data_IF_601987777437
#
_entry.id   IF_601987777437
#
_cell.length_a   1.000
_cell.length_b   1.000
_cell.length_c   1.000
_cell.angle_alpha   90.00
_cell.angle_beta   90.00
_cell.angle_gamma   90.00
#
_symmetry.space_group_name_H-M   'P 1'
#
loop_
_entity.id
_entity.type
_entity.pdbx_description
1 polymer ?
#
# COMPACT_ATOMS: atom_id res chain seq x y z
N UNK A 1 -0.40 23.37 6.57
CA UNK A 1 -0.27 23.14 4.67
C UNK A 1 -1.93 22.08 5.37
N UNK A 2 -2.08 21.97 4.70
CA UNK A 2 -3.78 21.44 4.36
C UNK A 2 -3.71 19.69 4.56
N UNK A 3 -4.18 19.18 4.89
CA UNK A 3 -3.83 17.32 5.08
C UNK A 3 -4.43 17.09 3.82
N UNK A 4 -5.30 17.68 2.51
CA UNK A 4 -6.25 17.16 1.78
C UNK A 4 -5.59 17.10 0.47
N UNK A 5 -3.98 18.10 0.72
CA UNK A 5 -3.07 17.98 -0.80
C UNK A 5 -2.46 16.46 -1.22
N UNK A 6 -2.34 15.83 0.40
CA UNK A 6 -1.59 14.63 0.40
C UNK A 6 -1.99 13.13 0.22
N UNK A 7 -3.53 13.57 1.50
CA UNK A 7 -4.39 11.74 1.48
C UNK A 7 -4.98 11.91 0.33
N UNK A 8 -5.71 12.69 -0.37
CA UNK A 8 -6.43 12.72 -1.74
C UNK A 8 -6.01 11.55 -2.77
N UNK A 9 -4.78 12.24 -3.65
CA UNK A 9 -4.18 11.32 -4.01
C UNK A 9 -3.56 9.57 -3.31
N UNK A 10 -3.58 9.12 -2.51
CA UNK A 10 -3.03 8.55 -1.98
C UNK A 10 -4.50 7.60 -2.32
N UNK A 11 -5.51 7.88 -1.55
CA UNK A 11 -6.56 8.03 -1.35
C UNK A 11 -7.64 7.16 -3.02
N UNK A 12 -7.25 8.24 -3.90
CA UNK A 12 -7.36 8.33 -4.73
C UNK A 12 -7.22 7.31 -5.78
N UNK A 13 -5.26 6.33 -5.54
CA UNK A 13 -4.72 5.47 -5.98
C UNK A 13 -5.03 4.08 -5.59
N UNK A 14 -5.81 4.07 -3.77
CA UNK A 14 -5.92 2.89 -3.72
C UNK A 14 -7.54 2.16 -4.04
N UNK A 15 -8.24 3.25 -4.24
CA UNK A 15 -9.52 2.98 -5.42
C UNK A 15 -9.20 2.82 -6.60
N UNK A 16 -8.28 3.34 -7.14
CA UNK A 16 -8.10 2.77 -8.43
C UNK A 16 -7.55 1.83 -8.75
N UNK A 17 -6.54 1.09 -7.52
CA UNK A 17 -6.45 -0.28 -7.78
C UNK A 17 -7.15 -1.23 -6.79
N UNK A 18 -7.95 -1.29 -6.17
CA UNK A 18 -9.34 -1.79 -6.05
C UNK A 18 -9.97 -1.77 -6.68
N UNK A 19 -10.35 -0.84 -7.81
CA UNK A 19 -11.57 -0.88 -8.59
C UNK A 19 -10.80 -1.84 -9.80
N UNK A 20 -9.84 -2.20 -10.18
CA UNK A 20 -9.16 -2.62 -10.94
C UNK A 20 -8.93 -4.06 -10.58
N UNK A 21 -8.54 -4.20 -9.56
CA UNK A 21 -8.62 -5.43 -9.53
C UNK A 21 -10.26 -6.18 -8.82
N UNK A 22 -10.62 -5.61 -8.61
CA UNK A 22 -12.12 -6.13 -8.55
C UNK A 22 -13.30 -6.33 -9.82
N UNK A 23 -12.29 -5.73 -10.50
CA UNK A 23 -13.32 -5.48 -12.64
C UNK A 23 -12.60 -6.46 -12.85
N UNK A 24 -11.13 -7.22 -13.07
CA UNK A 24 -10.46 -7.71 -13.83
C UNK A 24 -10.08 -9.09 -13.34
N UNK A 25 -9.94 -8.96 -11.84
CA UNK A 25 -9.01 -10.37 -11.11
C UNK A 25 -10.01 -11.10 -10.44
N UNK A 26 -11.65 -10.17 -9.78
CA UNK A 26 -12.57 -11.19 -9.26
C UNK A 26 -13.01 -11.95 -10.20
N UNK A 27 -13.02 -11.84 -11.11
CA UNK A 27 -13.52 -12.77 -12.01
C UNK A 27 -12.84 -14.06 -12.80
N UNK A 28 -11.42 -14.01 -12.57
CA UNK A 28 -10.00 -15.32 -13.07
C UNK A 28 -10.44 -16.93 -11.93
N UNK A 29 -10.44 -17.76 -12.50
CA UNK A 29 -10.26 -18.45 -11.43
C UNK A 29 -9.07 -18.49 -10.78
N UNK A 30 -9.19 -18.92 -9.10
CA UNK A 30 -8.23 -19.22 -8.24
C UNK A 30 -7.05 -19.57 -9.00
N UNK A 31 -7.59 -21.07 -9.76
CA UNK A 31 -6.28 -21.76 -10.41
C UNK A 31 -5.08 -20.54 -10.84
N UNK A 32 -5.36 -19.14 -11.69
CA UNK A 32 -4.96 -18.97 -12.23
C UNK A 32 -3.72 -17.85 -10.95
N UNK A 33 -4.33 -17.48 -10.11
CA UNK A 33 -3.80 -16.94 -9.01
C UNK A 33 -2.50 -17.68 -8.24
N UNK A 34 -3.25 -18.83 -8.10
CA UNK A 34 -1.66 -19.99 -7.37
C UNK A 34 -0.78 -20.28 -8.26
N UNK A 35 -0.60 -19.95 -9.78
CA UNK A 35 0.48 -20.50 -10.14
C UNK A 35 1.59 -19.23 -9.90
N UNK A 36 2.50 -19.60 -9.79
CA UNK A 36 3.55 -19.14 -9.31
C UNK A 36 4.51 -18.82 -10.71
N UNK A 37 4.99 -17.57 -11.75
CA UNK A 37 5.44 -17.48 -13.04
C UNK A 37 6.95 -18.19 -13.23
N UNK A 38 7.46 -18.17 -12.23
CA UNK A 38 8.57 -18.94 -12.11
C UNK A 38 9.16 -19.92 -10.84
N UNK A 39 10.54 -20.51 -11.08
CA UNK A 39 10.47 -21.57 -9.81
C UNK A 39 11.38 -20.22 -8.45
N UNK A 40 10.56 -20.45 -7.47
CA UNK A 40 10.93 -19.62 -6.72
C UNK A 40 10.68 -18.10 -6.36
N UNK A 41 9.50 -17.94 -7.14
CA UNK A 41 8.65 -16.95 -7.05
C UNK A 41 7.43 -16.77 -6.36
N UNK A 42 6.68 -15.77 -5.87
CA UNK A 42 5.38 -16.18 -5.39
C UNK A 42 4.01 -15.82 -6.60
N UNK A 43 3.51 -16.37 -6.16
CA UNK A 43 2.44 -16.61 -6.93
C UNK A 43 1.53 -15.18 -6.51
N UNK A 44 0.76 -15.08 -7.24
CA UNK A 44 -0.40 -13.52 -7.28
C UNK A 44 -1.19 -13.83 -5.78
N UNK A 45 -1.40 -15.19 -5.32
CA UNK A 45 -2.16 -15.15 -3.90
C UNK A 45 -1.08 -14.86 -2.96
N UNK A 46 0.09 -15.79 -2.99
CA UNK A 46 1.13 -15.43 -2.37
C UNK A 46 1.03 -13.85 -1.96
N UNK A 47 1.51 -13.39 -3.08
CA UNK A 47 1.74 -11.44 -3.23
C UNK A 47 0.63 -11.16 -1.82
N UNK A 48 -0.85 -11.34 -2.59
CA UNK A 48 -1.67 -10.16 -1.96
C UNK A 48 -2.02 -11.23 -0.93
N UNK A 49 -1.70 -12.43 -0.07
CA UNK A 49 -1.54 -12.92 1.52
C UNK A 49 -0.90 -11.81 2.20
N UNK A 50 -0.21 -11.61 1.45
CA UNK A 50 1.46 -11.21 1.86
C UNK A 50 1.22 -9.55 2.66
N UNK A 51 0.35 -8.96 1.63
CA UNK A 51 -0.01 -7.55 1.78
C UNK A 51 -1.70 -7.29 2.83
N UNK A 52 -2.03 -8.38 2.57
CA UNK A 52 -3.16 -8.66 3.80
C UNK A 52 -2.54 -8.56 5.15
N UNK A 53 -1.76 -9.46 5.51
CA UNK A 53 -0.80 -10.06 6.60
C UNK A 53 -0.62 -9.01 7.34
N UNK A 54 -0.03 -8.16 6.23
CA UNK A 54 0.66 -6.60 6.72
C UNK A 54 0.08 -5.42 6.81
N UNK A 55 -1.36 -5.51 6.38
CA UNK A 55 -2.56 -4.64 6.59
C UNK A 55 -3.15 -4.87 8.14
N UNK A 56 -3.48 -6.08 8.35
CA UNK A 56 -3.91 -6.99 9.30
C UNK A 56 -3.20 -6.51 11.02
N UNK A 57 -1.71 -6.70 10.71
CA UNK A 57 -0.93 -6.05 11.53
C UNK A 57 -0.93 -4.53 11.75
N UNK A 58 -0.22 -3.78 10.88
CA UNK A 58 0.18 -2.49 10.63
C UNK A 58 -1.48 -1.33 10.58
N UNK A 59 -2.61 -1.97 10.22
CA UNK A 59 -3.68 -0.92 10.62
C UNK A 59 -3.73 -0.34 12.11
N UNK A 60 -4.10 -1.55 13.07
CA UNK A 60 -4.69 -1.21 14.45
C UNK A 60 -3.28 -0.93 14.97
N UNK A 61 -1.96 -1.29 14.63
CA UNK A 61 -1.16 -0.22 15.21
C UNK A 61 -1.24 0.99 14.93
N UNK A 62 -1.25 1.27 13.89
CA UNK A 62 -1.10 2.93 13.16
C UNK A 62 -2.88 3.67 13.80
N UNK A 63 -3.82 2.69 13.94
CA UNK A 63 -5.05 3.38 14.55
C UNK A 63 -4.94 3.76 16.02
N UNK A 64 -4.34 2.13 16.78
CA UNK A 64 -3.98 2.72 18.48
C UNK A 64 -3.24 4.16 18.60
N UNK A 65 -1.86 4.14 17.60
CA UNK A 65 -1.15 5.32 17.83
C UNK A 65 -1.71 6.70 17.55
N UNK A 66 -2.52 6.94 16.86
CA UNK A 66 -3.20 8.28 15.97
C UNK A 66 -4.18 8.33 17.72
N UNK A 67 -4.90 7.30 18.13
CA UNK A 67 -5.84 7.38 19.36
C UNK A 67 -5.33 8.02 20.36
N UNK A 68 -4.24 7.34 20.39
CA UNK A 68 -3.20 7.80 22.00
C UNK A 68 -3.03 9.39 21.94
N UNK A 69 -2.74 10.05 20.77
CA UNK A 69 -2.28 11.51 20.69
C UNK A 69 -3.44 12.36 20.98
N UNK A 70 -3.71 13.08 22.21
CA UNK A 70 -5.09 13.72 22.55
C UNK A 70 -4.70 15.52 21.86
N UNK A 71 -3.46 15.63 21.56
CA UNK A 71 -3.16 16.86 20.71
C UNK A 71 -2.67 16.55 19.47
N UNK A 72 -3.54 17.58 18.43
CA UNK A 72 -3.21 17.92 17.08
C UNK A 72 -1.55 18.55 17.08
N UNK A 73 -1.06 18.08 16.05
CA UNK A 73 0.35 18.54 16.34
C UNK A 73 0.52 19.82 15.41
N UNK A 74 0.63 21.33 15.84
CA UNK A 74 0.48 22.11 15.13
C UNK A 74 1.62 22.44 14.07
N UNK A 75 2.62 21.58 14.04
CA UNK A 75 3.99 21.61 13.08
C UNK A 75 3.64 20.71 11.64
N UNK A 76 4.10 21.21 10.76
CA UNK A 76 3.54 20.20 9.62
C UNK A 76 4.68 18.77 9.41
N UNK A 77 3.83 17.59 9.50
CA UNK A 77 4.78 16.31 9.45
C UNK A 77 6.04 16.23 8.17
N UNK A 78 7.21 15.69 8.98
CA UNK A 78 8.35 15.49 8.20
C UNK A 78 8.60 14.31 8.29
N UNK A 79 8.57 13.41 7.20
CA UNK A 79 9.39 12.10 7.50
C UNK A 79 10.74 12.00 8.05
N UNK A 80 11.41 11.31 9.13
CA UNK A 80 12.39 10.78 9.51
C UNK A 80 13.38 10.26 8.33
N UNK A 81 14.76 10.33 8.49
CA UNK A 81 15.55 9.70 6.99
C UNK A 81 15.13 8.46 6.97
N UNK A 82 14.94 6.94 7.58
CA UNK A 82 14.98 5.84 7.59
C UNK A 82 13.05 5.71 6.85
N UNK A 83 11.97 6.71 7.21
CA UNK A 83 10.72 6.39 6.89
C UNK A 83 10.71 7.20 5.50
N UNK A 84 11.20 8.26 5.56
CA UNK A 84 11.73 9.08 3.51
C UNK A 84 12.06 7.96 2.87
N UNK A 85 13.42 7.57 2.97
CA UNK A 85 13.80 6.45 2.10
C UNK A 85 13.03 5.33 2.29
N UNK A 86 12.31 4.74 2.82
CA UNK A 86 11.46 3.60 2.65
C UNK A 86 10.26 3.76 1.60
N UNK A 87 9.94 5.03 1.82
CA UNK A 87 8.27 5.27 1.14
C UNK A 87 8.96 5.69 -0.47
N UNK A 88 10.07 6.02 -0.13
CA UNK A 88 10.97 6.25 -1.64
C UNK A 88 11.49 4.98 -2.62
N UNK A 89 11.74 4.25 -1.89
CA UNK A 89 11.17 2.43 -2.39
C UNK A 89 10.56 2.20 -2.69
N UNK A 90 9.12 2.25 -2.23
CA UNK A 90 7.97 1.71 -2.78
C UNK A 90 7.15 2.91 -3.82
N UNK A 91 7.61 3.72 -4.56
CA UNK A 91 7.18 4.77 -5.20
C UNK A 91 7.63 4.01 -6.41
N UNK A 92 6.17 3.97 -7.40
CA UNK A 92 6.04 2.96 -8.87
C UNK A 92 6.24 4.20 -9.67
N UNK A 93 6.35 4.13 -10.81
CA UNK A 93 5.95 4.99 -11.89
C UNK A 93 4.89 4.78 -12.51
N UNK A 94 4.40 5.95 -13.70
CA UNK A 94 2.85 5.56 -13.87
C UNK A 94 2.69 3.73 -14.26
N UNK A 95 3.29 3.17 -14.95
CA UNK A 95 2.84 1.59 -15.38
C UNK A 95 3.13 0.82 -14.28
N UNK A 96 3.07 1.18 -13.27
CA UNK A 96 3.25 0.48 -11.83
C UNK A 96 4.60 -0.02 -11.32
N UNK A 97 5.23 0.08 -12.04
CA UNK A 97 6.80 -0.36 -11.67
C UNK A 97 7.84 0.25 -11.02
N UNK A 98 8.52 -0.17 -10.04
CA UNK A 98 9.46 0.55 -8.93
C UNK A 98 10.10 1.64 -9.75
N UNK A 99 9.98 3.03 -9.43
CA UNK A 99 10.38 4.08 -9.78
C UNK A 99 12.29 4.25 -9.95
N UNK A 100 12.56 3.38 -8.72
CA UNK A 100 14.13 3.02 -8.90
C UNK A 100 14.09 1.43 -8.53
N UNK A 101 15.40 1.14 -9.68
CA UNK A 101 16.18 -0.42 -9.08
C UNK A 101 16.93 0.04 -8.15
#
# INVERSE_FOLDING_TARGET
MNNSTWLQPLQQQTETMLTQAIAQWQVLPHSVFAQAPQANSWSANECLQHLNSYGDYYLPAIEKALQQRSTPSTHPFKPGWLGGWFTRMMQTNPTGLPAKK
#
